data_IF_209385057487
#
_entry.id   IF_209385057487
#
_cell.length_a   1.000
_cell.length_b   1.000
_cell.length_c   1.000
_cell.angle_alpha   90.00
_cell.angle_beta   90.00
_cell.angle_gamma   90.00
#
_symmetry.space_group_name_H-M   'P 1'
#
loop_
_entity.id
_entity.type
_entity.pdbx_description
1 polymer ?
#
# COMPACT_ATOMS: atom_id res chain seq x y z
N UNK A 1 20.71 -13.73 -4.71
CA UNK A 1 20.32 -13.64 -5.67
C UNK A 1 19.48 -11.75 -5.09
N UNK A 2 20.05 -10.39 -5.15
CA UNK A 2 19.72 -9.55 -4.63
C UNK A 2 18.59 -8.93 -5.64
N UNK A 3 17.19 -9.26 -5.36
CA UNK A 3 16.08 -8.24 -6.06
C UNK A 3 16.28 -7.02 -6.40
N UNK A 4 16.90 -6.43 -7.71
CA UNK A 4 17.02 -5.28 -8.03
C UNK A 4 15.38 -4.14 -7.67
N UNK A 5 15.76 -3.49 -6.61
CA UNK A 5 14.40 -1.92 -6.45
C UNK A 5 14.60 -1.14 -8.09
N UNK A 6 13.83 -0.94 -9.04
CA UNK A 6 13.63 -0.32 -10.19
C UNK A 6 12.65 1.08 -9.41
N UNK A 7 13.69 2.06 -10.04
CA UNK A 7 12.63 3.32 -10.52
C UNK A 7 11.72 3.24 -11.51
N UNK A 8 10.69 3.41 -11.07
CA UNK A 8 9.45 2.72 -12.14
C UNK A 8 9.51 3.17 -13.36
N UNK A 9 10.03 2.38 -14.17
CA UNK A 9 10.22 2.89 -15.76
C UNK A 9 8.50 3.64 -15.79
N UNK A 10 7.93 4.62 -17.71
CA UNK A 10 7.14 4.87 -17.98
C UNK A 10 6.05 3.67 -18.02
N UNK A 11 5.98 2.97 -17.90
CA UNK A 11 4.95 1.40 -17.95
C UNK A 11 4.28 1.51 -16.75
N UNK A 12 3.01 1.18 -17.00
CA UNK A 12 2.10 1.17 -15.27
C UNK A 12 2.44 -0.09 -15.18
N UNK A 13 2.86 -0.72 -14.02
CA UNK A 13 3.36 -2.12 -13.64
C UNK A 13 2.21 -2.79 -13.64
N UNK A 14 1.94 -3.87 -13.52
CA UNK A 14 0.79 -4.67 -13.46
C UNK A 14 0.33 -4.97 -12.11
N UNK A 15 -0.68 -4.83 -11.31
CA UNK A 15 -1.16 -4.56 -10.42
C UNK A 15 -1.36 -6.63 -9.92
N UNK A 16 -1.24 -6.82 -8.84
CA UNK A 16 -1.25 -8.03 -8.21
C UNK A 16 -1.87 -7.94 -6.94
N UNK A 17 -3.03 -8.60 -6.80
CA UNK A 17 -3.68 -8.98 -5.10
C UNK A 17 -3.07 -10.13 -4.54
N UNK A 18 -2.29 -9.72 -3.46
CA UNK A 18 -1.85 -11.21 -2.62
C UNK A 18 -3.32 -12.05 -1.61
N UNK A 19 -3.44 -13.43 -1.92
CA UNK A 19 -4.66 -14.17 -1.04
C UNK A 19 -4.49 -12.81 0.28
N UNK A 20 -3.91 -12.39 0.68
CA UNK A 20 -4.08 -11.38 2.27
C UNK A 20 -4.61 -10.33 2.09
N UNK A 21 -4.34 -9.65 1.25
CA UNK A 21 -4.76 -8.55 0.48
C UNK A 21 -5.78 -8.50 0.09
N UNK A 22 -6.49 -9.58 -0.77
CA UNK A 22 -7.95 -10.17 -1.04
C UNK A 22 -8.56 -10.43 0.14
N UNK A 23 -8.59 -11.29 1.16
CA UNK A 23 -8.92 -11.12 2.05
C UNK A 23 -8.87 -9.90 3.53
N UNK A 24 -8.53 -9.63 3.40
CA UNK A 24 -8.73 -7.90 4.22
C UNK A 24 -9.31 -6.97 3.27
N UNK A 25 -9.32 -6.64 2.15
CA UNK A 25 -10.15 -6.01 1.22
C UNK A 25 -11.57 -6.09 1.40
N UNK A 26 -12.21 -7.62 1.19
CA UNK A 26 -13.58 -7.72 1.55
C UNK A 26 -13.83 -7.34 3.02
N UNK A 27 -13.22 -8.21 4.06
CA UNK A 27 -13.18 -7.66 5.69
C UNK A 27 -13.51 -5.80 5.57
N UNK A 28 -12.76 -5.70 5.19
CA UNK A 28 -13.45 -4.05 5.51
C UNK A 28 -13.44 -3.23 4.38
N UNK A 29 -14.32 -3.83 3.37
CA UNK A 29 -14.74 -3.16 2.30
C UNK A 29 -13.77 -2.62 1.50
N UNK A 30 -12.87 -2.95 0.68
CA UNK A 30 -11.98 -1.81 0.24
C UNK A 30 -12.10 -2.46 -1.01
N UNK A 31 -12.45 -1.71 -2.43
CA UNK A 31 -12.63 -2.10 -3.61
C UNK A 31 -11.25 -1.65 -3.92
N UNK A 32 -11.05 -2.11 -5.46
CA UNK A 32 -9.33 -1.94 -6.22
C UNK A 32 -9.52 -0.62 -6.58
N UNK A 33 -10.42 0.31 -6.38
CA UNK A 33 -10.27 1.50 -7.05
C UNK A 33 -10.10 2.17 -6.04
N UNK A 34 -10.36 2.31 -4.47
CA UNK A 34 -9.74 2.84 -3.23
C UNK A 34 -8.06 2.28 -3.48
N UNK A 35 -7.49 0.92 -3.26
CA UNK A 35 -6.35 1.26 -3.82
C UNK A 35 -6.01 1.86 -5.00
N UNK A 36 -6.18 1.99 -5.42
CA UNK A 36 -5.64 2.81 -7.24
C UNK A 36 -5.50 4.03 -6.85
N UNK A 37 -6.49 4.93 -5.98
CA UNK A 37 -6.63 6.10 -5.60
C UNK A 37 -5.61 6.26 -4.58
N UNK A 38 -5.25 5.47 -3.61
CA UNK A 38 -4.34 5.36 -3.03
C UNK A 38 -2.62 5.61 -3.51
N UNK A 39 -2.59 4.59 -4.41
CA UNK A 39 -1.05 4.38 -5.13
C UNK A 39 -0.83 6.00 -5.75
N UNK A 40 -1.94 6.17 -6.42
CA UNK A 40 -1.69 7.57 -7.11
C UNK A 40 -1.42 8.99 -6.39
N UNK A 41 -2.36 8.72 -5.00
CA UNK A 41 -2.95 9.97 -4.46
C UNK A 41 -2.23 9.89 -3.02
N UNK A 42 -1.99 9.30 -2.43
CA UNK A 42 -1.60 8.45 -1.16
C UNK A 42 -0.31 9.09 -1.02
N UNK A 43 0.05 9.52 0.63
CA UNK A 43 1.30 9.60 0.67
C UNK A 43 2.32 8.26 0.66
N UNK A 44 3.25 8.09 0.26
CA UNK A 44 4.22 7.06 -0.01
C UNK A 44 5.37 7.19 1.09
N UNK A 45 5.67 5.87 1.51
CA UNK A 45 7.02 6.04 2.60
C UNK A 45 7.67 4.44 2.28
N UNK A 46 8.85 4.66 2.61
CA UNK A 46 9.39 3.21 2.51
C UNK A 46 9.55 2.70 3.80
N UNK A 47 9.12 0.72 3.47
CA UNK A 47 8.89 0.59 4.54
C UNK A 47 9.72 -0.72 4.48
N UNK A 48 10.46 -1.26 3.77
CA UNK A 48 11.57 -1.92 3.53
C UNK A 48 12.51 -2.17 2.34
N UNK A 49 13.21 -2.78 1.53
CA UNK A 49 13.94 -2.96 0.34
C UNK A 49 12.72 -3.36 -0.70
N UNK A 50 12.40 -2.67 -1.57
CA UNK A 50 11.26 -2.57 -2.24
C UNK A 50 10.21 -2.62 -2.13
N UNK A 51 9.70 -2.50 -0.91
CA UNK A 51 8.68 -2.51 -0.32
C UNK A 51 8.24 -0.83 0.55
N UNK A 52 6.80 -0.43 -0.13
CA UNK A 52 6.54 0.55 -0.23
C UNK A 52 4.59 0.87 0.69
N UNK A 53 4.97 1.93 2.06
CA UNK A 53 3.77 2.11 2.31
C UNK A 53 2.82 3.32 1.80
N UNK A 54 1.97 2.88 1.06
CA UNK A 54 0.80 4.65 0.83
C UNK A 54 0.16 4.21 2.50
N UNK A 55 -0.10 5.72 2.34
CA UNK A 55 -1.63 6.12 3.67
C UNK A 55 -2.20 7.02 2.77
N UNK A 56 -3.28 7.27 3.22
CA UNK A 56 -4.18 8.37 3.08
C UNK A 56 -5.90 8.34 3.44
N UNK A 57 -5.83 9.64 3.99
CA UNK A 57 -7.78 9.49 4.81
C UNK A 57 -8.67 8.96 3.47
N UNK A 58 -9.52 8.43 3.46
CA UNK A 58 -10.27 8.04 2.26
C UNK A 58 -11.91 8.13 3.02
N UNK A 59 -12.39 8.59 2.10
CA UNK A 59 -13.98 8.76 2.52
C UNK A 59 -14.94 7.45 2.44
N UNK A 60 -15.67 7.29 3.76
CA UNK A 60 -16.36 5.86 3.88
C UNK A 60 -15.58 5.39 5.13
N UNK A 61 -14.20 5.37 5.07
CA UNK A 61 -13.40 4.83 6.44
C UNK A 61 -13.19 5.93 7.72
N UNK A 62 -13.36 5.09 8.72
CA UNK A 62 -13.12 5.88 9.63
C UNK A 62 -11.69 6.29 10.53
N UNK A 63 -10.66 5.43 9.29
CA UNK A 63 -9.20 5.71 9.39
C UNK A 63 -8.54 5.85 8.03
N UNK A 64 -7.50 6.47 8.22
CA UNK A 64 -6.64 6.04 6.87
C UNK A 64 -6.34 4.88 6.58
N UNK A 65 -6.52 4.25 5.12
CA UNK A 65 -6.32 3.59 4.45
C UNK A 65 -4.82 3.52 4.55
N UNK A 66 -4.15 2.23 4.69
CA UNK A 66 -2.88 2.00 4.77
C UNK A 66 -2.93 0.43 3.48
N UNK A 67 -1.77 0.81 2.59
CA UNK A 67 -1.23 -0.35 1.99
C UNK A 67 0.13 -0.47 1.94
N UNK A 68 0.36 -1.83 1.81
CA UNK A 68 1.63 -2.55 1.68
C UNK A 68 2.00 -3.03 0.31
N UNK A 69 2.95 -2.49 -0.09
CA UNK A 69 3.17 -3.28 -1.82
C UNK A 69 4.75 -3.45 -1.85
N UNK A 70 4.94 -4.51 -2.73
CA UNK A 70 6.26 -4.90 -3.19
C UNK A 70 6.46 -4.14 -4.53
N UNK A 71 7.11 -3.33 -5.10
CA UNK A 71 7.52 -3.25 -6.18
C UNK A 71 8.31 -3.52 -7.04
N UNK A 72 8.49 -4.68 -8.24
CA UNK A 72 9.32 -5.57 -8.68
C UNK A 72 9.40 -4.53 -10.34
N UNK A 73 10.14 -4.69 -11.06
CA UNK A 73 10.20 -4.30 -12.80
C UNK A 73 8.95 -4.44 -13.29
N UNK A 74 8.36 -5.09 -13.42
CA UNK A 74 6.76 -4.95 -14.23
C UNK A 74 5.92 -5.07 -12.99
N UNK A 75 5.97 -5.55 -11.68
CA UNK A 75 4.35 -5.80 -11.38
C UNK A 75 4.43 -4.84 -9.51
N UNK A 76 3.50 -4.78 -8.99
CA UNK A 76 3.25 -3.66 -7.58
C UNK A 76 2.16 -4.82 -7.26
N UNK A 77 2.89 -5.83 -6.17
CA UNK A 77 2.10 -6.50 -5.73
C UNK A 77 1.86 -6.01 -4.25
N UNK A 78 -0.33 -6.08 -3.83
CA UNK A 78 -0.31 -5.73 -3.17
C UNK A 78 -0.61 -6.53 -1.82
N UNK A 79 0.41 -6.28 -1.00
CA UNK A 79 0.66 -7.47 0.25
C UNK A 79 -0.31 -7.51 1.30
N UNK A 80 -0.80 -6.36 1.61
CA UNK A 80 -1.81 -6.00 2.76
C UNK A 80 -2.82 -4.66 2.56
N UNK A 81 -3.81 -4.20 2.96
CA UNK A 81 -4.90 -3.27 2.64
C UNK A 81 -5.78 -3.12 3.69
N UNK A 82 -5.32 -1.78 4.49
CA UNK A 82 -6.23 -1.89 6.14
C UNK A 82 -6.51 -0.56 6.60
N UNK A 83 -7.59 0.10 6.95
CA UNK A 83 -7.31 0.98 7.80
C UNK A 83 -6.72 1.25 8.95
N UNK A 84 -5.37 2.15 8.95
CA UNK A 84 -4.64 2.03 10.17
C UNK A 84 -5.05 2.82 11.54
N UNK A 85 -5.37 2.50 12.32
CA UNK A 85 -6.35 2.70 13.37
C UNK A 85 -5.19 4.15 14.26
N UNK A 86 -5.26 5.06 15.00
CA UNK A 86 -4.48 6.08 15.26
C UNK A 86 -3.93 5.62 16.37
N UNK A 87 -4.06 4.35 16.69
CA UNK A 87 -2.55 4.03 18.09
C UNK A 87 -1.51 3.77 17.63
N UNK A 88 -1.57 2.62 16.09
CA UNK A 88 -0.70 2.74 15.00
C UNK A 88 0.08 3.73 14.48
N UNK A 89 0.26 5.00 14.53
CA UNK A 89 0.72 6.10 14.03
C UNK A 89 1.59 6.83 14.56
N UNK A 90 2.15 5.83 15.89
CA UNK A 90 2.80 6.69 17.04
C UNK A 90 4.27 5.56 16.15
N UNK A 91 4.97 5.94 15.40
CA UNK A 91 6.47 5.78 16.06
C UNK A 91 7.29 7.01 14.53
N UNK A 92 6.91 7.82 14.76
CA UNK A 92 7.67 9.41 14.36
C UNK A 92 7.52 10.32 15.51
N UNK A 93 8.43 10.58 16.42
CA UNK A 93 8.04 11.69 17.03
C UNK A 93 8.14 10.90 19.09
N UNK A 94 9.03 10.26 19.47
CA UNK A 94 9.72 10.33 20.33
C UNK A 94 11.14 10.76 20.96
N UNK A 95 11.47 11.79 21.66
CA UNK A 95 13.03 12.41 21.77
C UNK A 95 13.99 11.02 21.96
#
# INVERSE_FOLDING_TARGET
MKKRCWPMPEITPKIIFSRHARRRMKLYQISEEHIKTLLTEGHQENYSQCRFTYTKDMPGFKYPLKVIVQKEEDTCTIITAYPLKRREMKHEGVI
#
